data_IF_741837429655
#
_entry.id   IF_741837429655
#
_cell.length_a   1.000
_cell.length_b   1.000
_cell.length_c   1.000
_cell.angle_alpha   90.00
_cell.angle_beta   90.00
_cell.angle_gamma   90.00
#
_symmetry.space_group_name_H-M   'P 1'
#
loop_
_entity.id
_entity.type
_entity.pdbx_description
1 polymer ?
#
# COMPACT_ATOMS: atom_id res chain seq x y z
N UNK A 1 -5.17 5.57 0.84
CA UNK A 1 -5.26 6.35 -0.55
C UNK A 1 -6.37 6.62 -1.54
N UNK A 2 -6.39 5.10 -2.02
CA UNK A 2 -7.45 4.88 -3.47
C UNK A 2 -8.91 5.32 -2.86
N UNK A 3 -9.38 5.35 -1.81
CA UNK A 3 -10.44 5.83 -0.90
C UNK A 3 -10.74 7.12 -1.18
N UNK A 4 -9.24 8.29 -1.48
CA UNK A 4 -9.52 9.29 -0.94
C UNK A 4 -9.26 10.38 -2.86
N UNK A 5 -8.60 9.28 -3.59
CA UNK A 5 -9.13 9.98 -5.04
C UNK A 5 -10.00 10.08 -5.15
N UNK A 6 -10.61 11.41 -5.90
CA UNK A 6 -12.09 11.78 -6.70
C UNK A 6 -12.00 11.03 -8.22
N UNK A 7 -12.00 9.29 -8.38
CA UNK A 7 -11.53 9.12 -9.56
C UNK A 7 -12.74 9.00 -10.50
N UNK A 8 -14.00 9.20 -10.04
CA UNK A 8 -15.17 9.43 -11.25
C UNK A 8 -15.58 10.33 -11.41
N UNK A 9 -15.01 11.99 -10.87
CA UNK A 9 -15.09 13.10 -11.68
C UNK A 9 -14.11 13.48 -12.46
N UNK A 10 -12.77 12.70 -11.93
CA UNK A 10 -11.96 13.39 -13.36
C UNK A 10 -11.72 12.02 -14.40
N UNK A 11 -12.67 10.96 -14.33
CA UNK A 11 -13.01 10.48 -16.16
C UNK A 11 -13.28 10.92 -16.62
N UNK A 12 -14.55 11.92 -16.92
CA UNK A 12 -15.21 12.68 -17.58
C UNK A 12 -13.96 13.33 -18.23
N UNK A 13 -13.71 14.35 -17.75
CA UNK A 13 -12.45 15.16 -18.12
C UNK A 13 -11.51 14.26 -18.66
N UNK A 14 -11.14 13.20 -18.33
CA UNK A 14 -9.69 12.33 -19.02
C UNK A 14 -10.64 11.62 -20.90
N UNK A 15 -11.74 11.29 -20.31
CA UNK A 15 -12.27 10.37 -21.72
C UNK A 15 -12.56 11.65 -22.65
N UNK A 16 -12.65 12.76 -22.65
CA UNK A 16 -12.85 13.92 -23.18
C UNK A 16 -11.82 14.31 -24.34
N UNK A 17 -10.65 14.01 -23.48
CA UNK A 17 -9.13 14.19 -23.90
C UNK A 17 -8.74 13.08 -24.47
N UNK A 18 -9.60 11.87 -24.67
CA UNK A 18 -9.05 10.91 -25.29
C UNK A 18 -9.60 11.04 -27.32
N UNK A 19 -9.12 11.07 -27.78
CA UNK A 19 -9.44 10.71 -29.44
C UNK A 19 -10.24 9.48 -29.77
N UNK A 20 -11.30 9.92 -30.05
CA UNK A 20 -12.27 8.18 -30.43
C UNK A 20 -11.53 7.48 -31.74
N UNK A 21 -11.00 8.56 -32.45
CA UNK A 21 -10.18 7.94 -33.63
C UNK A 21 -9.54 6.49 -32.93
N UNK A 22 -9.80 5.49 -33.18
CA UNK A 22 -9.01 4.35 -33.99
C UNK A 22 -8.51 3.50 -32.64
N UNK A 23 -8.78 2.42 -32.44
CA UNK A 23 -8.20 1.17 -31.56
C UNK A 23 -8.95 0.73 -30.54
N UNK A 24 -8.27 0.20 -29.88
CA UNK A 24 -9.02 -0.80 -28.49
C UNK A 24 -9.34 0.28 -27.07
N UNK A 25 -9.70 -0.25 -26.45
CA UNK A 25 -10.80 0.72 -25.85
C UNK A 25 -9.66 1.48 -25.16
N UNK A 26 -9.94 3.15 -24.86
CA UNK A 26 -8.89 3.96 -24.14
C UNK A 26 -8.92 3.05 -22.35
N UNK A 27 -7.89 3.12 -21.74
CA UNK A 27 -7.41 2.77 -19.93
C UNK A 27 -8.54 4.00 -19.70
N UNK A 28 -8.80 3.24 -18.34
CA UNK A 28 -9.99 4.45 -17.32
C UNK A 28 -8.55 4.91 -16.81
N UNK A 29 -9.17 6.06 -16.21
CA UNK A 29 -8.34 7.41 -15.54
C UNK A 29 -7.83 6.91 -14.63
N UNK A 30 -8.29 6.07 -13.74
CA UNK A 30 -8.05 5.28 -12.57
C UNK A 30 -6.23 4.54 -12.91
N UNK A 31 -6.33 3.95 -13.60
CA UNK A 31 -5.14 3.02 -14.39
C UNK A 31 -4.93 4.07 -14.70
N UNK A 32 -4.45 4.68 -15.45
CA UNK A 32 -3.54 5.90 -16.33
C UNK A 32 -2.79 6.68 -15.20
N UNK A 33 -3.80 7.40 -14.05
CA UNK A 33 -3.12 8.19 -12.81
C UNK A 33 -2.52 7.29 -11.98
N UNK A 34 -3.07 6.18 -12.00
CA UNK A 34 -2.89 4.87 -10.61
C UNK A 34 -1.50 4.24 -10.94
N UNK A 35 -0.84 4.17 -12.04
CA UNK A 35 0.28 3.67 -12.44
C UNK A 35 1.11 4.86 -12.80
N UNK A 36 0.73 5.83 -13.02
CA UNK A 36 2.11 7.02 -12.78
C UNK A 36 2.26 7.46 -11.05
N UNK A 37 1.61 6.86 -10.34
CA UNK A 37 1.22 7.71 -9.11
C UNK A 37 2.66 6.45 -8.53
N UNK A 38 2.13 4.95 -8.71
CA UNK A 38 3.19 3.89 -8.43
C UNK A 38 4.58 4.00 -8.62
N UNK A 39 4.44 4.80 -10.41
CA UNK A 39 5.76 4.50 -10.78
C UNK A 39 6.61 5.97 -9.90
N UNK A 40 5.67 7.18 -9.52
CA UNK A 40 6.47 7.91 -9.17
C UNK A 40 7.03 7.87 -7.47
N UNK A 41 5.97 7.09 -6.84
CA UNK A 41 6.25 6.19 -5.47
C UNK A 41 7.47 5.76 -5.23
N UNK A 42 7.73 4.45 -6.39
CA UNK A 42 8.84 3.56 -6.26
C UNK A 42 10.15 3.97 -6.84
N UNK A 43 9.98 5.07 -7.69
CA UNK A 43 10.72 5.66 -8.68
C UNK A 43 11.98 4.48 -9.54
N UNK A 44 10.88 3.63 -9.80
CA UNK A 44 10.98 2.70 -11.02
C UNK A 44 11.04 2.92 -12.28
N UNK A 45 11.66 2.40 -13.23
CA UNK A 45 11.42 2.36 -14.75
C UNK A 45 9.34 1.56 -15.38
N UNK A 46 9.62 2.56 -16.85
CA UNK A 46 8.48 2.14 -17.07
C UNK A 46 7.71 0.62 -17.05
N UNK A 47 8.92 0.32 -17.34
CA UNK A 47 8.99 -1.48 -17.75
C UNK A 47 8.12 -2.25 -16.52
N UNK A 48 9.27 -1.92 -15.52
CA UNK A 48 9.43 -2.34 -14.06
C UNK A 48 8.29 -2.04 -13.40
N UNK A 49 7.94 -0.84 -13.65
CA UNK A 49 6.54 -0.60 -12.76
C UNK A 49 5.52 -1.08 -13.73
N UNK A 50 5.17 -1.95 -14.19
CA UNK A 50 4.21 -3.06 -15.35
C UNK A 50 4.42 -4.12 -14.85
N UNK A 51 5.40 -4.50 -14.14
CA UNK A 51 5.72 -6.00 -13.72
C UNK A 51 5.62 -5.94 -12.45
N UNK A 52 5.91 -5.11 -11.59
CA UNK A 52 5.32 -4.76 -10.21
C UNK A 52 4.05 -4.74 -9.85
N UNK A 53 2.93 -4.48 -10.57
CA UNK A 53 1.52 -4.24 -10.75
C UNK A 53 1.29 -5.88 -10.93
N UNK A 54 1.34 -6.63 -12.05
CA UNK A 54 1.82 -7.73 -12.29
C UNK A 54 1.58 -8.89 -11.38
N UNK A 55 2.85 -8.77 -10.43
CA UNK A 55 3.46 -9.40 -9.45
C UNK A 55 2.02 -8.87 -7.90
N UNK A 56 2.01 -7.59 -7.70
CA UNK A 56 1.03 -7.37 -6.33
C UNK A 56 -0.13 -7.10 -6.79
N UNK A 57 -1.10 -8.01 -5.76
CA UNK A 57 -2.63 -7.70 -5.92
C UNK A 57 -3.30 -6.31 -5.10
N UNK A 58 -2.57 -5.84 -4.46
CA UNK A 58 -2.41 -4.40 -4.12
C UNK A 58 -2.80 -3.65 -5.00
N UNK A 59 -1.08 -3.19 -5.71
CA UNK A 59 -1.27 -2.79 -6.93
C UNK A 59 -2.04 -2.88 -7.99
N UNK A 60 -3.05 -3.79 -8.61
CA UNK A 60 -4.13 -3.94 -9.75
C UNK A 60 -5.14 -3.75 -8.95
N UNK A 61 -5.31 -3.68 -7.32
CA UNK A 61 -6.64 -3.04 -7.01
C UNK A 61 -6.80 -1.67 -6.76
N UNK A 62 -5.07 -0.91 -6.58
CA UNK A 62 -4.89 0.48 -6.57
C UNK A 62 -5.41 0.96 -7.88
N UNK A 63 -5.05 0.61 -9.12
CA UNK A 63 -5.28 0.92 -10.30
C UNK A 63 -6.77 0.49 -11.06
N UNK A 64 -7.46 0.00 -10.32
CA UNK A 64 -8.87 -0.16 -10.58
C UNK A 64 -9.44 -1.29 -11.20
N UNK A 65 -8.14 -2.64 -10.91
CA UNK A 65 -8.93 -4.14 -11.51
C UNK A 65 -10.13 -4.30 -10.10
N UNK A 66 -10.81 -5.54 -11.03
CA UNK A 66 -11.28 -6.22 -9.52
C UNK A 66 -11.27 -7.61 -9.00
N UNK A 67 -10.08 -8.36 -9.67
CA UNK A 67 -9.77 -9.28 -9.28
C UNK A 67 -7.97 -9.38 -9.80
N UNK A 68 -6.95 -10.02 -8.73
CA UNK A 68 -6.02 -10.55 -9.29
C UNK A 68 -5.70 -11.27 -10.92
N UNK A 69 -4.93 -11.04 -11.89
CA UNK A 69 -4.47 -11.33 -12.82
C UNK A 69 -2.97 -11.45 -12.96
N UNK A 70 -2.30 -12.50 -13.33
CA UNK A 70 -1.00 -12.48 -13.07
C UNK A 70 -0.79 -12.36 -14.46
N UNK A 71 -1.27 -11.44 -15.17
CA UNK A 71 -0.70 -10.68 -16.43
C UNK A 71 -0.16 -9.44 -16.67
N UNK A 72 -0.05 -9.08 -17.77
CA UNK A 72 0.42 -7.34 -17.49
C UNK A 72 -0.72 -6.84 -18.01
N UNK A 73 -1.04 -5.57 -17.04
CA UNK A 73 -2.43 -4.74 -17.17
C UNK A 73 -2.39 -4.56 -18.21
N UNK A 74 -1.10 -3.33 -19.13
CA UNK A 74 -0.80 -2.63 -20.08
C UNK A 74 0.24 -2.82 -20.86
N UNK A 75 0.67 -2.64 -21.85
CA UNK A 75 2.25 -2.03 -22.39
C UNK A 75 2.69 -1.35 -21.97
N UNK A 76 4.50 -1.10 -21.34
CA UNK A 76 4.80 0.22 -21.01
C UNK A 76 5.43 1.38 -21.25
N UNK A 77 5.13 1.09 -22.84
CA UNK A 77 4.93 2.50 -23.86
C UNK A 77 3.43 3.46 -23.45
N UNK A 78 2.74 2.67 -23.22
CA UNK A 78 1.45 3.38 -22.71
C UNK A 78 1.53 4.03 -21.75
N UNK A 79 2.90 4.42 -20.97
CA UNK A 79 3.38 5.10 -19.93
C UNK A 79 3.32 6.73 -20.50
N UNK A 80 4.01 6.63 -21.27
CA UNK A 80 4.22 8.02 -22.49
C UNK A 80 3.06 8.30 -22.75
N UNK A 81 2.20 7.87 -23.50
CA UNK A 81 0.67 8.54 -23.49
C UNK A 81 0.34 8.71 -22.16
N UNK A 82 -0.24 8.59 -21.44
CA UNK A 82 -0.38 8.64 -19.63
C UNK A 82 0.05 9.94 -19.33
N UNK A 83 1.62 10.05 -19.44
CA UNK A 83 2.48 11.45 -19.10
C UNK A 83 1.83 12.79 -19.94
N UNK A 84 1.34 12.40 -21.40
CA UNK A 84 1.39 13.02 -22.10
C UNK A 84 -0.10 13.80 -22.03
N UNK A 85 -1.12 12.58 -21.73
CA UNK A 85 -2.88 13.38 -21.22
C UNK A 85 -2.91 14.15 -19.58
N UNK A 86 -2.37 13.07 -18.71
CA UNK A 86 -2.82 13.80 -17.71
C UNK A 86 -1.48 15.36 -17.63
N UNK A 87 -1.67 16.37 -17.52
CA UNK A 87 -1.25 17.52 -17.70
C UNK A 87 -1.41 17.91 -15.79
N UNK A 88 0.10 18.75 -15.60
CA UNK A 88 0.12 19.40 -14.71
C UNK A 88 -0.97 20.32 -13.56
N UNK A 89 -1.73 20.75 -14.82
CA UNK A 89 -2.69 21.44 -14.45
C UNK A 89 -4.16 20.50 -13.59
N UNK A 90 -4.48 19.25 -14.32
CA UNK A 90 -5.13 18.13 -14.57
C UNK A 90 -4.81 17.40 -12.87
N UNK A 91 -3.45 17.17 -12.38
CA UNK A 91 -2.84 16.66 -11.81
C UNK A 91 -3.07 17.95 -10.30
N UNK A 92 -3.07 19.24 -10.51
CA UNK A 92 -3.45 20.33 -9.60
C UNK A 92 -4.64 20.23 -9.44
N UNK A 93 -5.74 20.59 -10.17
CA UNK A 93 -7.04 20.31 -9.43
C UNK A 93 -7.45 19.19 -8.49
N UNK A 94 -6.34 17.68 -9.11
CA UNK A 94 -7.07 16.17 -8.51
C UNK A 94 -6.73 16.95 -6.97
N UNK A 95 -5.26 17.36 -6.73
CA UNK A 95 -4.81 18.10 -5.98
C UNK A 95 -5.30 18.81 -4.80
N UNK A 96 -6.15 20.16 -5.13
CA UNK A 96 -7.12 20.85 -4.77
C UNK A 96 -8.53 19.92 -4.08
N UNK A 97 -9.12 19.75 -4.92
CA UNK A 97 -10.16 18.76 -4.77
C UNK A 97 -9.80 17.55 -3.47
N UNK A 98 -8.68 16.81 -3.62
CA UNK A 98 -8.47 16.31 -2.29
C UNK A 98 -8.19 17.03 -1.18
N UNK A 99 -7.92 18.00 -0.93
CA UNK A 99 -7.59 18.84 -0.28
C UNK A 99 -8.52 19.71 0.46
N UNK A 100 -9.80 19.44 -0.34
CA UNK A 100 -10.43 19.82 -0.17
C UNK A 100 -11.82 19.04 0.66
N UNK A 101 -11.80 17.72 0.23
CA UNK A 101 -12.29 17.30 0.73
C UNK A 101 -12.01 16.38 1.99
N UNK A 102 -10.78 16.25 1.97
CA UNK A 102 -9.90 15.84 3.41
C UNK A 102 -10.33 16.99 4.62
N UNK A 103 -10.48 18.55 4.17
CA UNK A 103 -10.66 19.58 5.16
C UNK A 103 -11.90 19.31 4.92
N UNK A 104 -13.12 18.99 4.62
CA UNK A 104 -14.01 18.93 4.88
C UNK A 104 -14.98 17.79 5.78
N UNK A 105 -14.14 16.23 5.44
CA UNK A 105 -14.19 15.31 6.39
C UNK A 105 -13.32 15.55 8.09
N UNK A 106 -12.40 16.62 8.09
CA UNK A 106 -11.81 16.92 9.01
C UNK A 106 -13.29 17.72 10.26
N UNK A 107 -13.43 18.67 9.26
CA UNK A 107 -14.46 19.30 9.78
C UNK A 107 -15.64 18.40 10.16
N UNK A 108 -16.14 17.85 9.50
CA UNK A 108 -17.34 17.45 10.18
C UNK A 108 -17.12 16.27 11.29
N UNK A 109 -16.22 15.53 11.35
CA UNK A 109 -15.56 14.89 12.36
C UNK A 109 -15.06 15.49 13.74
N UNK A 110 -14.98 16.33 13.48
CA UNK A 110 -14.75 17.92 14.40
C UNK A 110 -16.32 18.45 14.98
N UNK A 111 -16.96 18.65 14.50
CA UNK A 111 -18.34 18.74 14.98
C UNK A 111 -18.77 17.34 15.42
N UNK A 112 -18.84 16.52 15.28
CA UNK A 112 -19.56 15.08 15.83
C UNK A 112 -18.98 15.14 16.79
N UNK A 113 -17.57 15.18 17.32
CA UNK A 113 -16.76 15.40 18.56
C UNK A 113 -17.22 16.02 19.12
N UNK A 114 -17.38 17.46 18.90
CA UNK A 114 -17.79 18.48 19.74
C UNK A 114 -19.24 18.32 20.42
N UNK A 115 -20.36 17.00 19.89
CA UNK A 115 -21.89 16.64 20.36
C UNK A 115 -21.82 16.11 21.30
N UNK A 116 -20.34 14.94 21.23
CA UNK A 116 -20.05 14.21 22.67
C UNK A 116 -19.08 14.18 23.79
N UNK A 117 -18.62 15.35 23.97
CA UNK A 117 -17.82 15.76 24.76
C UNK A 117 -17.73 17.30 25.46
N UNK A 118 -19.18 17.64 26.17
CA UNK A 118 -18.91 17.92 27.24
C UNK A 118 -18.60 17.13 28.46
N UNK A 119 -17.96 17.82 29.06
CA UNK A 119 -17.12 17.60 30.30
C UNK A 119 -15.33 16.45 29.97
N UNK A 120 -14.33 16.83 29.64
CA UNK A 120 -13.60 16.52 30.32
C UNK A 120 -12.19 17.22 30.03
N UNK A 121 -11.92 18.06 30.61
CA UNK A 121 -10.50 18.92 30.96
C UNK A 121 -9.07 18.84 29.87
N UNK A 122 -8.90 19.92 29.53
CA UNK A 122 -7.01 20.45 28.86
C UNK A 122 -6.61 19.18 28.83
N UNK A 123 -6.85 18.00 27.99
CA UNK A 123 -5.53 17.19 27.82
C UNK A 123 -4.08 17.93 27.09
N UNK A 124 -3.17 17.82 27.88
CA UNK A 124 -1.75 18.14 27.61
C UNK A 124 -1.39 17.89 25.88
N UNK A 125 -0.79 18.91 25.03
CA UNK A 125 -1.25 18.82 23.84
C UNK A 125 0.82 18.51 23.40
N UNK A 126 1.56 17.42 24.08
CA UNK A 126 2.38 17.23 23.88
C UNK A 126 2.80 15.71 23.03
N UNK A 127 3.66 15.80 21.97
CA UNK A 127 4.10 15.23 21.49
C UNK A 127 5.09 13.73 21.60
N UNK A 128 4.10 12.84 22.36
CA UNK A 128 4.28 11.56 22.53
C UNK A 128 5.40 10.51 21.51
N UNK A 129 6.71 10.42 22.23
CA UNK A 129 7.59 9.42 21.23
C UNK A 129 7.87 8.31 22.13
N UNK A 130 6.60 7.24 21.05
CA UNK A 130 6.59 5.67 21.28
C UNK A 130 7.74 5.01 20.60
N UNK A 131 9.05 5.11 21.58
CA UNK A 131 9.92 3.74 20.40
C UNK A 131 9.23 2.44 20.62
N UNK A 132 8.78 1.68 19.29
CA UNK A 132 8.23 0.59 19.63
C UNK A 132 9.03 -0.35 19.00
N UNK A 133 10.60 -0.19 18.92
CA UNK A 133 11.37 -1.46 19.03
C UNK A 133 12.31 -2.16 20.32
N UNK A 134 11.69 -2.09 21.20
CA UNK A 134 11.63 -3.16 22.23
C UNK A 134 10.76 -4.10 22.32
N UNK A 135 11.01 -5.40 20.77
CA UNK A 135 10.52 -6.65 20.85
C UNK A 135 11.74 -7.58 21.76
N UNK A 136 11.32 -7.70 23.04
CA UNK A 136 12.02 -8.71 23.41
C UNK A 136 11.83 -10.52 22.87
N UNK A 137 12.82 -10.51 21.77
CA UNK A 137 12.90 -11.75 21.07
C UNK A 137 13.79 -12.11 22.22
N UNK A 138 13.07 -13.35 23.06
CA UNK A 138 13.69 -14.48 23.15
C UNK A 138 14.33 -15.51 22.42
N UNK A 139 15.09 -14.75 21.42
CA UNK A 139 15.68 -15.15 20.51
C UNK A 139 17.13 -16.04 20.94
N UNK A 140 17.57 -16.52 21.40
CA UNK A 140 18.50 -17.39 22.12
C UNK A 140 19.97 -17.27 20.52
N UNK A 141 20.94 -16.39 20.81
CA UNK A 141 21.89 -15.82 20.03
C UNK A 141 22.39 -17.04 19.26
N UNK A 142 23.22 -16.89 17.74
CA UNK A 142 23.44 -18.07 16.88
C UNK A 142 24.49 -19.28 17.72
N UNK A 143 25.27 -18.29 18.64
CA UNK A 143 26.49 -19.00 19.69
C UNK A 143 25.97 -18.93 21.26
N UNK A 144 25.07 -19.43 21.24
CA UNK A 144 24.60 -19.91 22.99
C UNK A 144 24.46 -20.88 23.10
N UNK A 145 25.45 -21.49 23.96
CA UNK A 145 26.12 -22.85 24.61
C UNK A 145 24.87 -23.67 25.28
N UNK A 146 23.67 -22.94 25.08
CA UNK A 146 22.64 -23.24 25.57
C UNK A 146 21.77 -23.86 24.72
N UNK A 147 22.03 -23.83 23.63
CA UNK A 147 21.26 -24.30 22.18
C UNK A 147 21.72 -26.17 22.35
N UNK A 148 23.13 -25.83 22.44
CA UNK A 148 24.24 -26.57 22.23
C UNK A 148 24.04 -28.00 23.51
N UNK A 149 23.73 -27.56 24.54
CA UNK A 149 23.65 -28.80 25.58
C UNK A 149 21.85 -28.74 25.92
N UNK A 150 20.92 -28.37 24.92
CA UNK A 150 19.33 -28.62 25.22
C UNK A 150 19.73 -29.64 24.06
N UNK A 151 20.46 -29.93 22.83
CA UNK A 151 20.33 -30.89 21.98
C UNK A 151 21.50 -31.74 22.59
N UNK A 152 22.45 -32.04 23.39
CA UNK A 152 22.63 -32.63 23.92
C UNK A 152 22.16 -33.70 24.80
N UNK A 153 21.10 -33.01 25.78
CA UNK A 153 20.44 -33.51 26.41
C UNK A 153 18.97 -33.82 25.49
N UNK A 154 18.80 -33.53 24.66
CA UNK A 154 17.62 -34.21 23.69
C UNK A 154 18.22 -35.92 23.34
N UNK A 155 19.30 -36.02 22.64
CA UNK A 155 20.11 -36.94 22.09
C UNK A 155 20.16 -38.00 23.25
N UNK A 156 20.11 -37.68 24.44
CA UNK A 156 20.95 -38.80 25.35
C UNK A 156 19.33 -39.07 25.98
N UNK A 157 18.21 -38.73 26.38
CA UNK A 157 16.66 -39.43 26.08
C UNK A 157 16.69 -40.17 24.99
N UNK A 158 16.86 -39.73 23.95
CA UNK A 158 16.81 -40.68 22.91
C UNK A 158 17.61 -41.71 22.39
N UNK A 159 18.54 -42.01 23.14
CA UNK A 159 19.60 -42.87 23.50
C UNK A 159 18.56 -43.61 24.41
N UNK A 160 18.29 -43.42 25.37
CA UNK A 160 17.81 -43.92 26.88
C UNK A 160 16.72 -44.84 26.44
N UNK A 161 15.50 -43.92 25.73
CA UNK A 161 14.74 -44.23 25.23
C UNK A 161 14.50 -45.70 23.87
N UNK A 162 15.48 -45.60 23.13
CA UNK A 162 16.00 -46.57 21.87
C UNK A 162 16.63 -47.98 22.96
N UNK A 163 17.35 -47.85 24.37
CA UNK A 163 17.79 -49.14 25.10
C UNK A 163 17.25 -49.37 25.47
N UNK A 164 16.08 -48.87 25.90
CA UNK A 164 15.37 -49.54 26.67
C UNK A 164 14.01 -50.15 25.43
N UNK A 165 14.18 -49.91 24.46
CA UNK A 165 12.88 -50.71 24.09
C UNK A 165 14.12 -51.81 23.65
N UNK A 166 15.59 -52.12 23.36
CA UNK A 166 16.35 -53.07 23.14
C UNK A 166 16.59 -54.39 24.31
N UNK A 167 16.07 -53.87 24.88
CA UNK A 167 15.89 -54.86 26.34
C UNK A 167 15.31 -55.62 26.98
#
# INVERSE_FOLDING_TARGET
MAKLIPWEQFEEEYAQNSREEIGAPAKSFRMALGALIIKEKLGITDRETVEQIKETPYLQYFIGMSAYRNKVPFESSILVHFRSRINLDLVNKINQEMVKDIRKKISDESEIKNSEEEETEQKNRGRLILDATCAPAALSYPNDLGILNQARQQTEKIIDSLYKYQS
#
